data_IF_420746295325
#
_entry.id   IF_420746295325
#
_cell.length_a   1.000
_cell.length_b   1.000
_cell.length_c   1.000
_cell.angle_alpha   90.00
_cell.angle_beta   90.00
_cell.angle_gamma   90.00
#
_symmetry.space_group_name_H-M   'P 1'
#
loop_
_entity.id
_entity.type
_entity.pdbx_description
1 polymer ?
#
# COMPACT_ATOMS: atom_id res chain seq x y z
N UNK A 1 -36.61 3.31 -58.98
CA UNK A 1 -36.15 1.99 -58.53
C UNK A 1 -34.66 2.08 -57.53
N UNK A 2 -35.24 2.06 -56.21
CA UNK A 2 -34.38 2.40 -54.99
C UNK A 2 -33.45 1.96 -54.49
N UNK A 3 -32.57 3.15 -54.86
CA UNK A 3 -31.02 2.85 -54.50
C UNK A 3 -31.11 3.23 -52.90
N UNK A 4 -30.33 1.76 -52.27
CA UNK A 4 -30.31 1.74 -50.83
C UNK A 4 -28.45 1.91 -50.19
N UNK A 5 -28.05 2.42 -49.96
CA UNK A 5 -27.19 3.00 -49.72
C UNK A 5 -26.86 2.41 -48.29
N UNK A 6 -26.55 1.66 -48.08
CA UNK A 6 -26.32 0.90 -46.40
C UNK A 6 -25.06 1.28 -45.91
N UNK A 7 -25.34 2.08 -44.87
CA UNK A 7 -24.61 2.67 -44.39
C UNK A 7 -24.07 1.92 -42.64
N UNK A 8 -23.13 1.45 -42.55
CA UNK A 8 -22.61 0.46 -41.49
C UNK A 8 -22.33 1.23 -40.23
N UNK A 9 -22.63 1.76 -39.96
CA UNK A 9 -22.40 2.21 -38.37
C UNK A 9 -21.42 1.63 -37.50
N UNK A 10 -19.81 1.41 -37.37
CA UNK A 10 -19.30 0.81 -36.32
C UNK A 10 -19.45 1.68 -34.92
N UNK A 11 -20.23 1.28 -34.11
CA UNK A 11 -19.77 1.95 -32.66
C UNK A 11 -18.43 1.11 -32.28
N UNK A 12 -17.89 2.18 -31.66
CA UNK A 12 -16.58 1.81 -31.13
C UNK A 12 -16.68 2.33 -29.75
N UNK A 13 -17.02 1.68 -28.96
CA UNK A 13 -17.31 1.22 -27.33
C UNK A 13 -15.52 1.94 -27.00
N UNK A 14 -15.62 3.05 -26.94
CA UNK A 14 -14.48 3.69 -25.91
C UNK A 14 -15.27 3.37 -24.48
N UNK A 15 -14.54 1.98 -23.70
CA UNK A 15 -14.52 1.62 -22.26
C UNK A 15 -13.06 2.89 -22.14
N UNK A 16 -13.51 3.74 -21.33
CA UNK A 16 -12.78 4.50 -20.57
C UNK A 16 -11.79 3.47 -19.30
N UNK A 17 -10.78 2.51 -19.79
CA UNK A 17 -10.21 1.96 -18.02
C UNK A 17 -9.76 2.82 -17.12
N UNK A 18 -10.96 2.75 -15.78
CA UNK A 18 -10.40 3.43 -14.58
C UNK A 18 -9.27 2.96 -14.49
N UNK A 19 -8.50 4.52 -13.64
CA UNK A 19 -6.84 4.24 -13.54
C UNK A 19 -7.34 3.37 -12.11
N UNK A 20 -5.68 2.70 -11.88
CA UNK A 20 -5.29 1.49 -11.38
C UNK A 20 -4.93 2.32 -10.07
N UNK A 21 -4.58 1.62 -8.86
CA UNK A 21 -3.60 1.57 -7.52
C UNK A 21 -1.85 1.83 -8.74
N UNK A 22 -1.54 2.83 -8.09
CA UNK A 22 -0.43 3.32 -8.47
C UNK A 22 -0.07 3.95 -9.94
N UNK A 23 -1.23 4.50 -10.40
CA UNK A 23 -1.06 5.40 -11.79
C UNK A 23 -0.91 7.15 -11.27
N UNK A 24 -0.15 7.68 -12.01
CA UNK A 24 0.02 9.04 -11.72
C UNK A 24 -1.09 9.59 -11.69
N UNK A 25 -1.38 10.70 -10.89
CA UNK A 25 -2.43 11.73 -10.59
C UNK A 25 -1.73 13.28 -10.37
N UNK A 26 -2.71 13.92 -10.68
CA UNK A 26 -2.46 15.63 -10.21
C UNK A 26 -3.69 15.65 -8.81
N UNK A 27 -4.81 15.25 -9.38
CA UNK A 27 -6.07 15.69 -8.66
C UNK A 27 -6.78 14.03 -8.08
N UNK A 28 -8.02 14.12 -7.12
CA UNK A 28 -8.79 12.86 -7.01
C UNK A 28 -9.23 12.18 -7.93
N UNK A 29 -9.69 13.21 -9.10
CA UNK A 29 -11.18 12.56 -10.29
C UNK A 29 -10.00 11.91 -11.14
N UNK A 30 -8.44 12.33 -11.32
CA UNK A 30 -7.97 11.23 -12.03
C UNK A 30 -8.40 10.00 -12.01
N UNK A 31 -7.95 9.89 -10.59
CA UNK A 31 -8.00 8.48 -10.03
C UNK A 31 -9.27 7.77 -10.01
N UNK A 32 -10.34 8.49 -9.33
CA UNK A 32 -11.50 8.45 -9.42
C UNK A 32 -12.59 9.14 -9.61
N UNK A 33 -13.85 8.94 -10.53
CA UNK A 33 -15.06 10.52 -10.69
C UNK A 33 -15.62 10.00 -10.26
N UNK A 34 -16.02 8.73 -9.49
CA UNK A 34 -16.64 7.82 -8.24
C UNK A 34 -16.35 7.92 -6.81
N UNK A 35 -15.30 8.87 -6.67
CA UNK A 35 -14.56 9.10 -5.08
C UNK A 35 -14.21 8.10 -4.12
N UNK A 36 -14.10 6.70 -5.02
CA UNK A 36 -13.28 5.75 -4.14
C UNK A 36 -11.90 5.00 -3.86
N UNK A 37 -11.38 6.10 -4.92
CA UNK A 37 -9.59 6.49 -4.68
C UNK A 37 -9.25 8.03 -4.45
N UNK A 38 -8.40 8.64 -4.32
CA UNK A 38 -7.69 9.65 -3.97
C UNK A 38 -5.95 9.50 -4.35
N UNK A 39 -6.10 11.12 -5.34
CA UNK A 39 -4.57 11.31 -5.49
C UNK A 39 -3.72 11.11 -4.06
N UNK A 40 -2.93 10.51 -3.94
CA UNK A 40 -1.56 10.81 -2.95
C UNK A 40 -0.57 11.75 -3.50
N UNK A 41 -0.56 13.19 -3.08
CA UNK A 41 0.04 14.16 -4.20
C UNK A 41 1.64 14.49 -3.15
N UNK A 42 1.55 13.66 -2.29
CA UNK A 42 3.09 14.01 -1.25
C UNK A 42 3.92 12.69 -2.49
N UNK A 43 3.42 11.80 -2.82
CA UNK A 43 4.36 10.82 -3.88
C UNK A 43 4.56 11.43 -5.18
N UNK A 44 5.74 10.86 -5.17
CA UNK A 44 6.26 11.47 -6.60
C UNK A 44 5.73 11.25 -7.82
N UNK A 45 5.02 12.73 -8.55
CA UNK A 45 4.07 12.66 -9.60
C UNK A 45 2.80 11.90 -8.92
N UNK A 46 2.36 12.23 -8.53
CA UNK A 46 1.28 11.55 -8.01
C UNK A 46 0.56 10.08 -7.62
N UNK A 47 0.10 9.66 -6.68
CA UNK A 47 -0.36 8.25 -6.96
C UNK A 47 -1.38 7.45 -6.20
N UNK A 48 -2.26 6.93 -7.44
CA UNK A 48 -3.96 6.55 -6.71
C UNK A 48 -3.40 5.54 -6.02
N UNK A 49 -4.30 5.69 -5.05
CA UNK A 49 -4.62 5.20 -3.78
C UNK A 49 -5.42 5.29 -3.22
N UNK A 50 -6.25 3.99 -1.91
CA UNK A 50 -6.71 4.11 -0.98
C UNK A 50 -6.39 4.45 0.44
N UNK A 51 -6.47 5.30 1.26
CA UNK A 51 -6.07 5.63 2.47
C UNK A 51 -7.09 4.59 3.42
N UNK A 52 -6.63 4.12 4.43
CA UNK A 52 -7.35 3.68 5.86
C UNK A 52 -7.45 2.21 5.35
N UNK A 53 -6.89 1.08 4.59
CA UNK A 53 -7.45 0.05 4.13
C UNK A 53 -7.17 -0.60 5.46
N UNK A 54 -7.81 -2.14 4.95
CA UNK A 54 -7.59 -3.06 5.59
C UNK A 54 -7.30 -4.38 4.54
N UNK A 55 -6.84 -5.47 5.60
CA UNK A 55 -6.08 -6.30 4.69
C UNK A 55 -6.59 -6.83 3.34
N UNK A 56 -8.22 -6.68 3.53
CA UNK A 56 -8.80 -7.61 2.29
C UNK A 56 -9.68 -6.25 1.47
N UNK A 57 -9.50 -4.62 2.24
CA UNK A 57 -10.18 -3.66 1.09
C UNK A 57 -9.44 -3.04 0.16
N UNK A 58 -8.66 -3.61 -0.24
CA UNK A 58 -7.73 -3.27 -1.60
C UNK A 58 -8.10 -4.18 -2.93
N UNK A 59 -8.04 -3.60 -3.77
CA UNK A 59 -8.81 -4.13 -5.37
C UNK A 59 -7.52 -5.47 -5.74
N UNK A 60 -8.01 -5.57 -6.36
CA UNK A 60 -6.98 -6.90 -6.74
C UNK A 60 -6.00 -6.30 -7.69
N UNK A 61 -4.44 -7.08 -7.66
CA UNK A 61 -3.75 -5.91 -8.08
C UNK A 61 -2.95 -5.26 -6.68
N UNK A 62 -3.34 -5.02 -5.93
CA UNK A 62 -2.72 -4.22 -4.66
C UNK A 62 -2.81 -4.55 -3.24
N UNK A 63 -2.22 -4.16 -2.53
CA UNK A 63 -2.19 -4.62 -1.09
C UNK A 63 -2.27 -3.44 0.24
N UNK A 64 -3.15 -3.68 1.05
CA UNK A 64 -2.61 -2.47 2.64
C UNK A 64 -1.74 -2.77 2.84
N UNK A 65 -0.12 -1.79 3.01
CA UNK A 65 0.61 -1.50 3.46
C UNK A 65 0.54 -0.49 4.54
N UNK A 66 1.06 -0.48 6.13
CA UNK A 66 1.30 0.52 6.80
C UNK A 66 2.58 1.14 6.71
N UNK A 67 2.78 2.35 6.78
CA UNK A 67 3.35 3.05 6.93
C UNK A 67 4.01 3.96 8.30
N UNK A 68 5.03 3.79 8.75
CA UNK A 68 5.44 4.54 10.15
C UNK A 68 6.60 5.12 9.96
N UNK A 69 6.51 6.74 10.60
CA UNK A 69 7.86 7.10 9.91
C UNK A 69 8.89 6.81 10.43
N UNK A 70 10.00 6.29 9.71
CA UNK A 70 11.68 5.93 10.22
C UNK A 70 12.18 7.04 11.03
N UNK A 71 12.00 8.36 11.17
CA UNK A 71 12.37 9.36 12.07
C UNK A 71 11.81 9.05 13.77
N UNK A 72 10.79 8.37 13.73
CA UNK A 72 10.01 7.86 15.28
C UNK A 72 10.62 5.97 15.41
N UNK A 73 11.74 5.86 15.28
CA UNK A 73 12.24 4.34 15.42
C UNK A 73 13.58 4.11 16.23
N UNK A 74 13.19 5.11 17.48
CA UNK A 74 14.37 4.98 18.11
C UNK A 74 14.78 3.80 18.95
N UNK A 75 13.44 2.83 19.57
CA UNK A 75 13.76 2.29 20.72
C UNK A 75 13.77 0.84 20.14
N UNK A 76 14.66 -0.21 20.52
CA UNK A 76 14.57 -1.51 19.54
C UNK A 76 13.44 -2.32 20.65
N UNK A 77 12.76 -3.25 19.81
CA UNK A 77 12.36 -4.46 20.53
C UNK A 77 12.46 -5.80 19.74
N UNK A 78 12.22 -7.16 20.11
CA UNK A 78 12.15 -8.11 19.77
C UNK A 78 10.90 -9.10 19.42
N UNK A 79 10.54 -8.53 18.52
CA UNK A 79 9.20 -8.76 18.04
C UNK A 79 8.69 -10.42 18.40
N UNK A 80 9.30 -11.11 18.33
CA UNK A 80 9.25 -12.93 18.79
C UNK A 80 8.53 -13.03 20.16
N UNK A 81 8.64 -11.87 20.99
CA UNK A 81 8.41 -12.27 22.11
C UNK A 81 7.90 -10.83 22.98
N UNK A 82 7.62 -9.68 22.51
CA UNK A 82 7.29 -8.47 22.71
C UNK A 82 5.38 -8.82 23.28
N UNK A 83 5.12 -8.47 24.50
CA UNK A 83 3.56 -8.71 24.89
C UNK A 83 3.35 -10.40 24.62
N UNK A 84 4.18 -11.06 24.79
CA UNK A 84 3.86 -11.93 25.09
C UNK A 84 3.53 -12.90 26.72
N UNK A 85 2.10 -12.71 27.27
CA UNK A 85 1.73 -13.25 28.42
C UNK A 85 2.33 -14.59 29.03
N UNK A 86 2.95 -15.42 27.81
CA UNK A 86 2.92 -16.69 28.17
C UNK A 86 4.40 -17.45 27.84
N UNK A 87 5.32 -16.50 27.53
CA UNK A 87 6.49 -16.86 27.25
C UNK A 87 7.53 -16.81 28.08
N UNK A 88 8.22 -17.68 28.47
CA UNK A 88 9.52 -17.63 29.20
C UNK A 88 10.31 -16.63 29.47
N UNK A 89 10.30 -15.99 27.72
CA UNK A 89 11.37 -14.88 27.35
C UNK A 89 9.96 -13.88 26.94
N UNK A 90 9.15 -13.75 27.49
CA UNK A 90 8.70 -12.42 27.30
C UNK A 90 9.44 -11.00 27.38
N UNK A 91 9.20 -10.01 26.16
CA UNK A 91 9.68 -9.24 26.82
C UNK A 91 8.90 -7.76 26.57
N UNK A 92 9.43 -6.59 27.33
CA UNK A 92 7.88 -5.50 27.60
C UNK A 92 8.61 -3.73 26.73
N UNK A 93 9.67 -4.50 25.66
CA UNK A 93 10.42 -3.39 25.25
C UNK A 93 9.64 -1.94 24.48
N UNK A 94 8.48 -1.94 23.82
CA UNK A 94 7.41 -0.90 23.52
C UNK A 94 6.35 -0.72 24.79
N UNK A 95 6.38 0.54 24.52
CA UNK A 95 5.69 1.15 25.76
C UNK A 95 3.62 0.76 25.10
N UNK A 96 3.02 0.96 25.68
CA UNK A 96 1.10 0.61 25.73
C UNK A 96 0.78 1.13 24.38
N UNK A 97 1.28 2.51 24.02
CA UNK A 97 1.11 3.24 22.55
C UNK A 97 1.50 3.05 21.38
N UNK A 98 2.76 1.87 21.53
CA UNK A 98 3.74 1.40 20.61
C UNK A 98 3.50 -0.25 19.98
N UNK A 99 3.70 -0.05 18.92
CA UNK A 99 3.85 -1.75 18.44
C UNK A 99 5.54 -2.17 17.75
N UNK A 100 5.84 -3.31 18.55
CA UNK A 100 7.10 -3.96 18.00
C UNK A 100 6.95 -4.35 16.49
N UNK A 101 7.66 -3.46 15.63
CA UNK A 101 7.97 -3.50 14.29
C UNK A 101 8.32 -4.64 13.84
N UNK A 102 8.10 -5.12 12.47
CA UNK A 102 8.92 -6.38 12.52
C UNK A 102 10.70 -6.36 12.31
N UNK A 103 10.59 -5.34 11.63
CA UNK A 103 12.21 -4.26 11.88
C UNK A 103 12.99 -4.43 13.23
N UNK A 104 12.07 -5.25 13.94
CA UNK A 104 12.62 -4.72 15.61
C UNK A 104 12.65 -3.41 16.28
N UNK A 105 11.87 -2.54 15.92
CA UNK A 105 11.63 -1.02 16.63
C UNK A 105 10.29 -0.64 17.04
N UNK A 106 10.12 0.01 17.98
CA UNK A 106 8.96 0.42 18.34
C UNK A 106 8.64 1.74 18.24
N UNK A 107 7.24 1.27 17.18
CA UNK A 107 6.82 2.69 16.35
C UNK A 107 5.70 3.14 16.71
N UNK A 108 5.29 4.35 17.30
CA UNK A 108 4.07 4.88 17.74
C UNK A 108 2.51 4.48 16.66
N UNK A 109 1.79 4.26 18.02
CA UNK A 109 0.53 3.64 16.52
C UNK A 109 0.02 4.61 16.66
N UNK A 110 -0.08 5.69 16.56
CA UNK A 110 -0.51 7.28 16.45
C UNK A 110 -0.33 7.79 14.86
N UNK A 111 0.97 7.20 14.10
CA UNK A 111 1.67 7.53 13.22
C UNK A 111 1.34 6.79 12.20
N UNK A 112 0.84 5.54 12.45
CA UNK A 112 0.43 4.78 11.29
C UNK A 112 -0.31 5.15 10.47
N UNK A 113 0.30 4.74 9.02
CA UNK A 113 -0.74 5.60 7.97
C UNK A 113 -0.94 4.14 7.06
N UNK A 114 -1.70 3.95 6.68
CA UNK A 114 -2.34 2.46 5.46
C UNK A 114 -3.22 3.25 4.23
N UNK A 115 -2.18 2.86 3.20
CA UNK A 115 -2.49 2.80 1.83
C UNK A 115 -2.35 1.60 1.12
N UNK A 116 -3.63 1.49 0.05
CA UNK A 116 -3.05 -0.17 -0.54
C UNK A 116 -2.31 0.61 -1.83
N UNK A 117 -1.18 -0.57 -1.93
CA UNK A 117 0.08 -0.35 -2.59
C UNK A 117 0.07 -1.46 -4.01
N UNK A 118 0.29 -0.68 -4.85
CA UNK A 118 0.49 -1.70 -6.33
C UNK A 118 1.39 -2.73 -5.98
N UNK A 119 0.77 -4.11 -6.12
CA UNK A 119 1.59 -4.85 -5.92
C UNK A 119 2.46 -5.48 -7.61
N UNK A 120 4.02 -6.20 -6.63
CA UNK A 120 4.63 -6.32 -7.51
C UNK A 120 5.54 -7.02 -7.62
N UNK A 121 6.45 -8.05 -8.58
CA UNK A 121 7.04 -8.89 -8.18
C UNK A 121 8.44 -8.45 -8.75
N UNK A 122 8.85 -7.12 -9.00
CA UNK A 122 10.00 -6.69 -9.63
C UNK A 122 9.82 -5.53 -10.11
N UNK A 123 10.94 -4.68 -10.41
CA UNK A 123 10.63 -3.08 -10.52
C UNK A 123 9.99 -2.53 -11.98
N UNK A 124 10.18 -3.86 -12.74
CA UNK A 124 9.39 -3.52 -14.07
C UNK A 124 8.19 -3.27 -14.07
N UNK A 125 7.03 -3.69 -12.98
CA UNK A 125 5.71 -3.70 -12.80
C UNK A 125 5.78 -2.45 -12.14
N UNK A 126 6.68 -1.54 -11.52
CA UNK A 126 6.22 0.13 -11.01
C UNK A 126 6.62 1.02 -12.39
N UNK A 127 5.64 2.41 -11.92
CA UNK A 127 6.18 3.38 -13.00
C UNK A 127 7.18 3.93 -12.56
N UNK A 128 7.40 4.48 -13.62
CA UNK A 128 9.16 5.52 -13.47
C UNK A 128 9.51 6.27 -12.64
N UNK A 129 10.10 6.26 -11.79
CA UNK A 129 10.82 6.60 -10.50
C UNK A 129 10.16 6.21 -9.18
N UNK A 130 9.37 4.67 -9.50
CA UNK A 130 9.10 3.49 -8.25
C UNK A 130 9.49 2.45 -8.89
N UNK A 131 10.28 1.74 -7.66
CA UNK A 131 10.78 0.25 -7.11
C UNK A 131 9.77 -1.01 -6.80
N UNK A 132 10.36 -1.81 -6.85
CA UNK A 132 9.77 -3.04 -5.90
C UNK A 132 10.07 -3.39 -4.44
N UNK A 133 9.91 -2.63 -3.59
CA UNK A 133 10.25 -2.77 -2.06
C UNK A 133 9.29 -3.54 -1.40
N UNK A 134 10.22 -4.56 -1.17
CA UNK A 134 9.68 -5.67 0.19
C UNK A 134 9.25 -4.95 1.37
N UNK A 135 8.07 -5.02 2.00
CA UNK A 135 7.98 -4.65 3.35
C UNK A 135 8.19 -5.30 5.11
N UNK A 136 8.26 -4.46 5.47
CA UNK A 136 8.83 -4.96 6.67
C UNK A 136 10.19 -4.43 7.00
N UNK A 137 10.58 -3.37 5.68
CA UNK A 137 11.58 -2.60 5.96
C UNK A 137 11.28 -0.93 5.65
N UNK A 138 11.89 -0.22 6.37
CA UNK A 138 12.11 1.54 5.69
C UNK A 138 10.55 1.96 6.33
N UNK A 139 10.23 1.45 7.58
CA UNK A 139 8.88 1.75 8.38
C UNK A 139 7.69 1.22 7.64
N UNK A 140 7.81 1.01 6.92
CA UNK A 140 6.67 -0.19 5.72
C UNK A 140 6.16 -1.70 6.46
N UNK A 141 5.06 -2.18 6.56
CA UNK A 141 4.48 -3.24 7.33
C UNK A 141 3.24 -3.38 6.31
N UNK A 142 3.22 -5.37 6.11
CA UNK A 142 2.28 -5.56 5.55
C UNK A 142 0.95 -5.98 6.99
N UNK A 143 0.04 -5.03 6.26
CA UNK A 143 -1.40 -5.61 7.23
C UNK A 143 -1.91 -6.66 7.31
N UNK A 144 -1.91 -7.16 8.58
CA UNK A 144 -2.28 -8.35 9.11
C UNK A 144 -3.67 -8.84 8.59
N UNK A 145 -3.99 -9.86 7.90
CA UNK A 145 -5.33 -10.69 7.77
C UNK A 145 -6.02 -11.09 8.98
N UNK A 146 -7.08 -11.31 9.00
CA UNK A 146 -8.06 -11.93 9.94
C UNK A 146 -7.20 -13.53 10.62
N UNK A 147 -6.78 -13.22 11.91
CA UNK A 147 -6.08 -14.06 12.45
C UNK A 147 -4.66 -13.84 12.55
N UNK A 148 -4.09 -12.99 11.62
CA UNK A 148 -3.00 -12.53 11.78
C UNK A 148 -2.49 -11.41 12.16
N UNK A 149 -1.08 -11.56 13.14
CA UNK A 149 -0.50 -10.05 13.83
C UNK A 149 0.45 -9.95 12.98
N UNK A 150 1.43 -9.19 13.12
CA UNK A 150 2.18 -8.36 12.60
C UNK A 150 3.11 -9.40 12.69
N UNK A 151 3.37 -9.95 13.16
CA UNK A 151 4.82 -10.89 13.38
C UNK A 151 4.48 -12.10 12.12
N UNK A 152 3.67 -12.71 12.26
CA UNK A 152 2.90 -13.82 11.66
C UNK A 152 2.27 -13.32 10.06
N UNK A 153 2.04 -12.10 9.90
CA UNK A 153 1.54 -11.45 8.67
C UNK A 153 2.51 -11.86 7.27
N UNK A 154 4.32 -11.87 8.14
CA UNK A 154 4.82 -11.34 7.13
C UNK A 154 5.40 -10.84 5.61
N UNK A 155 6.06 -10.90 5.22
CA UNK A 155 6.30 -9.60 4.20
C UNK A 155 5.81 -9.79 3.01
N UNK A 156 5.48 -8.66 2.10
CA UNK A 156 5.25 -8.54 0.96
C UNK A 156 5.54 -7.86 0.13
N UNK A 157 5.89 -7.35 -0.94
CA UNK A 157 6.19 -6.60 -2.08
C UNK A 157 5.21 -5.61 -2.40
N UNK A 158 5.37 -4.70 -2.89
CA UNK A 158 4.58 -3.12 -3.22
C UNK A 158 5.79 -2.03 -4.17
N UNK A 159 5.18 -1.61 -4.81
CA UNK A 159 5.73 -0.11 -5.52
C UNK A 159 6.03 0.77 -4.37
N UNK A 160 6.62 1.28 -4.42
CA UNK A 160 7.32 2.45 -3.30
C UNK A 160 8.09 3.87 -4.29
N UNK A 161 7.73 4.69 -4.05
CA UNK A 161 9.05 5.89 -4.79
C UNK A 161 10.71 4.79 -4.68
N UNK A 162 11.53 5.56 -5.57
CA UNK A 162 12.62 4.77 -5.67
C UNK A 162 13.33 5.76 -5.02
N UNK A 163 14.29 5.46 -3.72
CA UNK A 163 15.56 6.40 -3.82
C UNK A 163 15.81 7.64 -4.60
N UNK A 164 15.91 8.54 -4.78
CA UNK A 164 16.04 9.60 -5.65
C UNK A 164 18.02 9.34 -5.27
N UNK A 165 18.45 9.73 -6.62
CA UNK A 165 19.57 9.60 -7.16
C UNK A 165 20.23 11.18 -6.91
#
# INVERSE_FOLDING_TARGET
MKNYLFIFLSFLFLFACDEEIGDSCSVNSDCSTKGDRICDTASPGGYCTIEGCTASSCPSGSRCIAFFPVESLFYTCQPDTEDLLDSENSTDDCSQDEICLQNGFCAPKIYEKRYCMKKCSGNGDCRSGYECRVSGVHGSQKVPGEGENIFNAGTTKFCAPGDLP
#
